data_IF_079430878070
#
_entry.id   IF_079430878070
#
_cell.length_a   1.000
_cell.length_b   1.000
_cell.length_c   1.000
_cell.angle_alpha   90.00
_cell.angle_beta   90.00
_cell.angle_gamma   90.00
#
_symmetry.space_group_name_H-M   'P 1'
#
loop_
_entity.id
_entity.type
_entity.pdbx_description
1 polymer ?
#
# COMPACT_ATOMS: atom_id res chain seq x y z
N UNK A 1 -3.10 -0.41 -11.26
CA UNK A 1 -4.02 0.04 -10.97
C UNK A 1 -4.28 1.22 -9.72
N UNK A 2 -5.18 2.18 -9.54
CA UNK A 2 -5.46 3.18 -8.68
C UNK A 2 -6.55 3.61 -7.70
N UNK A 3 -5.99 3.54 -7.09
CA UNK A 3 -8.31 3.58 -6.15
C UNK A 3 -7.87 4.82 -4.89
N UNK A 4 -8.83 5.65 -4.91
CA UNK A 4 -8.56 7.13 -4.54
C UNK A 4 -10.15 7.10 -3.65
N UNK A 5 -9.93 7.38 -2.17
CA UNK A 5 -11.01 7.20 -1.25
C UNK A 5 -10.99 8.50 -0.89
N UNK A 6 -10.47 9.72 -0.91
CA UNK A 6 -10.39 11.18 -1.10
C UNK A 6 -9.16 10.99 0.55
N UNK A 7 -9.38 10.42 1.20
CA UNK A 7 -8.63 10.58 2.57
C UNK A 7 -7.03 9.35 2.52
N UNK A 8 -7.52 8.03 1.67
CA UNK A 8 -6.44 7.09 1.68
C UNK A 8 -6.63 7.15 -0.35
N UNK A 9 -5.47 6.53 -0.83
CA UNK A 9 -5.30 5.85 -2.02
C UNK A 9 -4.21 4.96 -2.20
N UNK A 10 -4.70 4.18 -2.96
CA UNK A 10 -4.23 2.68 -2.75
C UNK A 10 -3.94 2.45 -4.36
N UNK A 11 -2.28 2.18 -4.51
CA UNK A 11 -1.87 1.80 -5.89
C UNK A 11 -1.49 0.14 -5.48
N UNK A 12 -2.19 -0.51 -6.54
CA UNK A 12 -1.94 -1.97 -7.24
C UNK A 12 -0.89 -1.81 -8.44
N UNK A 13 0.32 -2.70 -8.15
CA UNK A 13 1.15 -2.46 -9.30
C UNK A 13 1.08 -4.00 -9.90
N UNK A 14 1.43 -4.12 -10.95
CA UNK A 14 2.46 -5.41 -11.41
C UNK A 14 4.20 -5.11 -10.82
N UNK A 15 4.98 -6.25 -10.83
CA UNK A 15 6.09 -5.84 -9.75
C UNK A 15 7.38 -5.26 -10.83
N UNK A 16 6.94 -5.67 -12.07
CA UNK A 16 7.79 -4.36 -12.89
C UNK A 16 7.24 -2.75 -12.47
N UNK A 17 6.26 -2.60 -13.03
CA UNK A 17 5.68 -0.99 -12.63
C UNK A 17 6.07 -0.58 -11.57
N UNK A 18 5.94 -1.30 -10.02
CA UNK A 18 6.10 -1.22 -8.92
C UNK A 18 7.69 -0.50 -8.72
N UNK A 19 9.11 -2.00 -9.00
CA UNK A 19 10.32 -1.43 -9.30
C UNK A 19 10.79 0.47 -9.65
N UNK A 20 9.92 0.31 -10.97
CA UNK A 20 10.07 1.41 -11.33
C UNK A 20 9.50 3.06 -10.89
N UNK A 21 8.25 2.81 -10.50
CA UNK A 21 7.70 3.99 -10.23
C UNK A 21 8.85 4.19 -8.39
N UNK A 22 8.90 3.12 -8.08
CA UNK A 22 9.99 3.29 -6.70
C UNK A 22 9.18 3.69 -5.76
N UNK A 23 8.02 4.11 -5.39
CA UNK A 23 7.21 4.44 -4.56
C UNK A 23 7.55 4.01 -2.92
N UNK A 24 7.73 2.96 -2.90
CA UNK A 24 8.79 2.48 -1.29
C UNK A 24 9.97 3.65 -0.68
N UNK A 25 10.24 4.19 -2.20
CA UNK A 25 11.89 4.58 -1.92
C UNK A 25 11.11 6.52 -1.53
N UNK A 26 10.37 6.92 -2.34
CA UNK A 26 10.02 8.28 -1.93
C UNK A 26 9.34 7.82 -0.86
N UNK A 27 8.50 7.40 -0.10
CA UNK A 27 7.36 7.43 1.14
C UNK A 27 7.92 7.06 2.37
N UNK A 28 9.71 6.41 2.14
CA UNK A 28 10.38 5.54 3.13
C UNK A 28 10.71 6.28 4.78
N UNK A 29 10.72 7.23 4.85
CA UNK A 29 10.58 8.48 5.67
C UNK A 29 9.28 8.91 6.19
N UNK A 30 8.17 8.46 5.42
CA UNK A 30 6.41 8.39 6.58
C UNK A 30 6.37 7.56 7.49
N UNK A 31 6.07 8.13 8.43
CA UNK A 31 5.43 6.66 9.55
C UNK A 31 4.57 5.52 8.80
N UNK A 32 5.15 4.34 9.39
CA UNK A 32 4.15 3.22 9.13
C UNK A 32 2.90 3.36 10.33
N UNK A 33 1.98 3.45 9.83
CA UNK A 33 1.03 3.05 10.34
C UNK A 33 0.21 1.34 10.08
N UNK A 34 0.33 1.21 11.64
CA UNK A 34 -0.46 -0.49 12.11
C UNK A 34 -1.67 -0.60 11.53
N UNK A 35 -1.61 -1.50 10.41
CA UNK A 35 -3.46 -1.93 10.03
C UNK A 35 -3.52 -3.41 10.63
N UNK A 36 -4.36 -3.38 11.32
CA UNK A 36 -4.72 -4.64 12.12
C UNK A 36 -5.33 -5.65 10.70
N UNK A 37 -4.60 -6.65 10.55
CA UNK A 37 -5.43 -7.20 9.13
C UNK A 37 -6.64 -8.52 9.85
N UNK A 38 -8.02 -8.54 9.15
CA UNK A 38 -9.12 -9.15 10.29
C UNK A 38 -8.87 -10.65 9.80
N UNK A 39 -7.54 -11.18 9.98
CA UNK A 39 -7.22 -12.55 9.41
C UNK A 39 -7.01 -13.52 11.20
N UNK A 40 -8.27 -13.98 11.63
CA UNK A 40 -8.78 -15.02 12.47
C UNK A 40 -9.89 -15.00 12.97
N UNK A 41 -10.95 -15.04 12.45
CA UNK A 41 -12.10 -15.24 13.01
C UNK A 41 -12.79 -16.90 12.23
N UNK A 42 -12.07 -17.59 12.84
CA UNK A 42 -13.02 -19.15 12.09
C UNK A 42 -12.05 -19.82 11.32
N UNK A 43 -10.85 -20.66 12.19
CA UNK A 43 -10.99 -22.34 11.18
C UNK A 43 -11.08 -22.98 12.49
#
# INVERSE_FOLDING_TARGET
>A
MLLDFGDLVVHVFHEEERMYYGLERLWKDCPVVPIETAAHAGS
#
